data_IF_516296581754
#
_entry.id   IF_516296581754
#
_cell.length_a   1.000
_cell.length_b   1.000
_cell.length_c   1.000
_cell.angle_alpha   90.00
_cell.angle_beta   90.00
_cell.angle_gamma   90.00
#
_symmetry.space_group_name_H-M   'P 1'
#
loop_
_entity.id
_entity.type
_entity.pdbx_description
1 polymer ?
#
# COMPACT_ATOMS: atom_id res chain seq x y z
N UNK A 1 -5.39 8.46 6.53
CA UNK A 1 -5.02 9.27 7.53
C UNK A 1 -3.49 9.72 7.58
N UNK A 2 -3.61 10.73 6.86
CA UNK A 2 -2.28 11.54 7.44
C UNK A 2 -1.95 11.85 8.57
N UNK A 3 -0.30 11.40 9.26
CA UNK A 3 0.11 11.98 10.02
C UNK A 3 1.26 13.45 9.67
N UNK A 4 1.58 14.49 10.05
CA UNK A 4 2.32 15.68 9.96
C UNK A 4 4.28 14.78 10.36
N UNK A 5 5.13 15.18 10.17
CA UNK A 5 6.60 14.41 9.79
C UNK A 5 6.59 14.72 11.61
N UNK A 6 6.03 15.56 12.37
CA UNK A 6 6.55 15.65 13.68
C UNK A 6 5.38 14.57 15.00
N UNK A 7 4.10 14.54 13.96
CA UNK A 7 3.21 13.28 14.75
C UNK A 7 3.97 11.87 14.45
N UNK A 8 4.26 11.79 13.21
CA UNK A 8 4.98 10.25 12.67
C UNK A 8 6.34 10.51 13.97
N UNK A 9 6.99 11.03 14.41
CA UNK A 9 8.27 10.75 14.97
C UNK A 9 7.79 10.94 16.56
N UNK A 10 6.76 11.47 16.96
CA UNK A 10 6.64 10.82 18.23
C UNK A 10 5.33 9.89 18.57
N UNK A 11 5.06 8.66 17.39
CA UNK A 11 4.30 7.93 16.73
C UNK A 11 5.46 6.73 17.29
N UNK A 12 6.51 6.60 16.13
CA UNK A 12 7.68 5.95 16.09
C UNK A 12 8.35 5.80 17.26
N UNK A 13 8.52 6.96 18.21
CA UNK A 13 9.20 6.99 19.10
C UNK A 13 8.50 6.65 20.49
N UNK A 14 7.18 6.53 20.39
CA UNK A 14 6.33 5.66 21.29
C UNK A 14 6.05 4.37 21.23
N UNK A 15 6.13 3.65 19.81
CA UNK A 15 6.52 2.32 19.69
C UNK A 15 7.48 1.85 20.16
N UNK A 16 8.38 2.05 20.03
CA UNK A 16 9.98 1.59 20.05
C UNK A 16 10.08 1.79 21.82
N UNK A 17 9.32 2.95 22.43
CA UNK A 17 9.23 2.99 23.66
C UNK A 17 8.75 1.91 24.42
N UNK A 18 7.40 1.24 23.67
CA UNK A 18 6.33 0.46 24.25
C UNK A 18 7.09 -1.13 23.65
N UNK A 19 7.80 -1.07 22.89
CA UNK A 19 8.81 -2.46 22.63
C UNK A 19 9.50 -2.44 23.78
N UNK A 20 10.19 -1.47 24.26
CA UNK A 20 11.71 -1.22 25.42
C UNK A 20 11.34 -1.93 26.36
N UNK A 21 10.40 -1.00 26.77
CA UNK A 21 9.22 -1.28 28.07
C UNK A 21 8.56 -2.53 28.74
N UNK A 22 7.84 -3.26 27.35
CA UNK A 22 7.17 -3.77 27.44
C UNK A 22 5.85 -3.56 27.72
N UNK A 23 5.53 -2.34 27.95
CA UNK A 23 4.55 -1.92 28.13
C UNK A 23 4.10 -0.72 28.05
N UNK A 24 2.63 -0.05 29.01
CA UNK A 24 2.53 1.78 28.66
C UNK A 24 3.82 2.41 29.00
N UNK A 25 4.03 3.83 28.39
CA UNK A 25 5.03 4.54 28.66
C UNK A 25 4.48 5.73 29.08
N UNK A 26 4.74 6.27 30.34
CA UNK A 26 4.57 7.61 30.58
C UNK A 26 4.56 8.73 29.93
N UNK A 27 4.24 9.71 29.61
CA UNK A 27 4.46 10.87 28.08
C UNK A 27 5.68 11.55 28.85
N UNK A 28 6.15 11.50 29.79
CA UNK A 28 7.83 12.37 30.32
C UNK A 28 9.02 11.35 29.61
N UNK A 29 9.19 9.93 29.40
CA UNK A 29 9.61 9.48 28.80
C UNK A 29 9.93 9.45 27.44
N UNK A 30 8.41 9.40 26.78
CA UNK A 30 8.43 10.09 25.22
C UNK A 30 9.18 12.04 25.34
N UNK A 31 9.14 12.58 26.03
CA UNK A 31 9.40 13.84 25.76
C UNK A 31 11.42 14.00 26.33
N UNK A 32 11.34 13.05 26.92
CA UNK A 32 13.22 12.84 26.85
C UNK A 32 13.83 12.05 26.09
N UNK A 33 12.93 11.27 25.11
CA UNK A 33 14.05 10.46 24.01
C UNK A 33 13.72 11.65 22.74
N UNK A 34 12.57 12.51 22.80
CA UNK A 34 12.63 13.41 21.62
C UNK A 34 13.26 14.85 22.26
N UNK A 35 13.62 14.59 23.42
CA UNK A 35 14.39 16.39 23.59
C UNK A 35 13.21 17.56 23.65
N UNK A 36 12.29 17.70 23.95
CA UNK A 36 11.09 18.32 24.17
C UNK A 36 10.24 18.24 25.28
N UNK A 37 10.26 19.63 25.81
CA UNK A 37 9.45 19.59 27.33
C UNK A 37 8.08 18.75 27.40
N UNK A 38 7.62 18.06 28.62
CA UNK A 38 6.85 17.23 28.93
C UNK A 38 5.32 17.27 28.65
N UNK A 39 4.92 19.00 28.84
CA UNK A 39 3.49 19.38 28.16
C UNK A 39 3.37 18.94 26.27
N UNK A 40 4.30 19.71 25.71
CA UNK A 40 4.27 19.42 24.37
C UNK A 40 4.60 17.81 24.48
N UNK A 41 4.98 16.78 24.89
CA UNK A 41 4.87 15.72 24.59
C UNK A 41 3.24 14.98 25.21
N UNK A 42 2.64 15.58 26.02
CA UNK A 42 1.73 15.05 26.41
C UNK A 42 0.39 15.34 25.70
N UNK A 43 0.60 17.63 24.88
CA UNK A 43 -0.66 17.10 24.08
C UNK A 43 -0.02 16.67 22.61
N UNK A 44 1.18 16.23 22.16
CA UNK A 44 0.92 15.31 20.68
C UNK A 44 1.01 14.33 20.84
N UNK A 45 0.69 13.62 22.16
CA UNK A 45 -0.05 11.84 22.30
C UNK A 45 -1.59 11.88 22.33
N UNK A 46 -1.94 13.29 23.32
CA UNK A 46 -3.24 13.55 22.86
C UNK A 46 -3.92 13.79 21.17
N UNK A 47 -3.17 14.31 20.55
CA UNK A 47 -3.54 14.22 19.44
C UNK A 47 -3.21 13.24 18.39
N UNK A 48 -2.28 12.50 19.00
CA UNK A 48 -2.02 10.86 18.66
C UNK A 48 -3.30 10.07 19.16
N UNK A 49 -3.82 10.27 20.28
CA UNK A 49 -5.16 9.76 20.54
C UNK A 49 -6.18 9.94 19.86
N UNK A 50 -6.90 11.44 19.42
CA UNK A 50 -7.95 11.52 19.09
C UNK A 50 -7.82 11.29 17.31
N UNK A 51 -6.37 11.35 16.52
CA UNK A 51 -6.48 10.21 15.87
C UNK A 51 -6.42 8.77 15.59
N UNK A 52 -6.38 7.87 17.03
CA UNK A 52 -6.83 6.90 16.88
C UNK A 52 -5.57 5.53 16.58
N UNK A 53 -4.48 6.36 16.94
CA UNK A 53 -2.88 5.70 16.76
C UNK A 53 -2.44 5.55 17.76
N UNK A 54 -3.10 6.32 19.16
CA UNK A 54 -2.60 6.09 20.52
C UNK A 54 -3.84 5.88 21.19
N UNK A 55 -3.55 5.67 22.38
CA UNK A 55 -4.56 5.19 23.45
C UNK A 55 -3.67 5.82 24.76
N UNK A 56 -4.47 6.27 25.70
CA UNK A 56 -4.25 6.48 27.23
C UNK A 56 -4.93 5.64 28.31
N UNK A 57 -4.31 4.66 28.78
CA UNK A 57 -4.57 4.51 30.89
C UNK A 57 -4.42 5.05 31.68
N UNK A 58 -5.41 5.36 33.15
CA UNK A 58 -4.62 5.94 34.19
C UNK A 58 -4.14 4.50 35.50
N UNK A 59 -2.35 4.68 35.45
CA UNK A 59 -2.44 3.73 36.13
C UNK A 59 -1.87 4.45 38.03
N UNK A 60 -2.11 3.28 38.37
CA UNK A 60 -1.65 4.03 39.76
C UNK A 60 -0.58 3.64 40.46
N UNK A 61 0.15 4.72 41.19
CA UNK A 61 1.29 4.32 42.14
C UNK A 61 0.93 3.65 43.15
N UNK A 62 2.25 2.20 42.92
CA UNK A 62 1.97 1.31 44.37
C UNK A 62 3.10 2.45 45.24
N UNK A 63 3.81 2.52 44.58
CA UNK A 63 5.00 3.40 45.71
C UNK A 63 4.74 4.37 46.07
N UNK A 64 3.71 4.85 46.48
CA UNK A 64 3.69 6.36 47.77
C UNK A 64 2.90 6.06 48.38
N UNK A 65 3.11 5.69 49.56
CA UNK A 65 2.05 5.78 50.87
C UNK A 65 1.60 7.22 50.94
N UNK A 66 0.30 7.35 50.43
CA UNK A 66 -0.51 8.94 50.74
C UNK A 66 -1.48 8.59 49.23
N UNK A 67 -2.68 9.14 49.18
CA UNK A 67 -3.65 9.50 48.51
C UNK A 67 -3.43 9.57 47.03
N UNK A 68 -2.89 8.29 46.25
CA UNK A 68 -2.59 7.65 44.75
C UNK A 68 -3.08 8.69 43.77
N UNK A 69 -2.13 9.63 43.51
CA UNK A 69 -2.41 10.57 42.20
C UNK A 69 -2.18 9.31 40.87
N UNK A 70 -3.22 9.05 40.50
CA UNK A 70 -3.44 8.68 39.24
C UNK A 70 -2.63 9.45 38.21
N UNK A 71 -1.29 8.07 37.44
CA UNK A 71 -0.53 8.47 36.33
C UNK A 71 -0.80 8.38 35.09
N UNK A 72 -1.28 8.80 34.18
CA UNK A 72 -1.30 9.14 32.45
C UNK A 72 -0.39 7.81 31.86
N UNK A 73 -0.43 6.86 31.29
CA UNK A 73 0.14 6.67 30.44
C UNK A 73 -0.15 5.92 28.97
N UNK A 74 0.39 6.30 28.17
CA UNK A 74 0.35 6.19 26.92
C UNK A 74 0.76 4.88 26.05
N UNK A 75 0.13 4.08 24.67
CA UNK A 75 0.21 2.78 23.89
C UNK A 75 -0.25 3.02 22.83
N UNK A 76 0.51 2.61 21.90
CA UNK A 76 -0.12 2.24 20.34
C UNK A 76 -1.47 1.45 20.04
N UNK A 77 -2.18 2.01 19.78
CA UNK A 77 -3.10 0.99 19.55
C UNK A 77 -2.84 -0.14 18.21
N UNK A 78 -3.58 -0.94 17.74
CA UNK A 78 -3.41 -1.94 17.45
C UNK A 78 -3.54 -1.21 15.30
N UNK A 79 -4.23 -0.23 15.59
CA UNK A 79 -4.19 0.29 14.41
C UNK A 79 -2.91 1.44 13.92
N UNK A 80 -2.49 1.77 15.04
CA UNK A 80 -0.99 2.32 15.01
C UNK A 80 0.31 0.93 14.64
N UNK A 81 0.06 -0.11 15.23
CA UNK A 81 0.75 -1.03 14.16
C UNK A 81 0.98 -1.33 13.39
N UNK A 82 -0.54 -1.52 12.91
CA UNK A 82 -0.09 -1.92 11.00
C UNK A 82 0.17 -0.55 10.20
N UNK A 83 -0.24 0.61 10.80
CA UNK A 83 0.21 1.39 10.19
C UNK A 83 2.01 1.64 9.90
N UNK A 84 2.25 1.34 11.22
CA UNK A 84 3.79 1.55 11.42
C UNK A 84 4.77 -0.12 10.30
N UNK A 85 4.09 -0.83 10.38
CA UNK A 85 4.59 -1.89 9.73
C UNK A 85 4.25 -1.44 8.55
N UNK A 86 3.32 -1.18 7.91
CA UNK A 86 3.13 -0.45 6.52
C UNK A 86 4.46 0.38 6.07
N UNK A 87 4.48 1.53 7.18
CA UNK A 87 5.50 3.02 6.94
C UNK A 87 6.84 2.07 6.57
N UNK A 88 7.33 1.27 7.81
CA UNK A 88 8.66 0.75 7.63
C UNK A 88 9.10 -0.59 6.75
N UNK A 89 7.80 -1.06 6.00
CA UNK A 89 8.20 -1.64 4.42
C UNK A 89 8.07 -0.98 3.62
N UNK A 90 7.30 0.11 3.35
CA UNK A 90 7.24 1.10 2.27
C UNK A 90 8.47 1.82 1.98
N UNK A 91 9.24 2.45 3.42
CA UNK A 91 10.57 2.74 3.37
C UNK A 91 11.58 1.83 2.92
N UNK A 92 11.48 0.33 3.07
CA UNK A 92 12.30 -0.64 3.13
C UNK A 92 12.65 -0.81 1.82
N UNK A 93 11.23 -1.05 0.94
CA UNK A 93 10.62 -1.41 -0.33
C UNK A 93 11.20 0.08 -1.45
N UNK A 94 11.25 1.37 -1.19
CA UNK A 94 11.31 1.93 -1.61
C UNK A 94 13.09 2.55 -2.56
N UNK A 95 13.74 1.75 -2.13
CA UNK A 95 15.02 1.48 -3.39
C UNK A 95 14.94 0.35 -3.92
N UNK A 96 13.53 -0.41 -3.71
CA UNK A 96 12.95 -2.12 -4.66
C UNK A 96 12.77 -1.50 -5.56
N UNK A 97 11.66 -0.22 -5.55
CA UNK A 97 10.83 0.04 -6.10
C UNK A 97 10.85 0.68 -7.58
N UNK A 98 12.26 1.52 -7.95
CA UNK A 98 12.59 1.36 -9.33
C UNK A 98 13.28 0.41 -10.18
N UNK A 99 13.48 0.00 -9.61
CA UNK A 99 14.17 -1.53 -10.46
C UNK A 99 13.06 -2.23 -10.82
N UNK A 100 11.71 -2.64 -9.77
CA UNK A 100 10.82 -3.44 -9.97
C UNK A 100 10.17 -2.64 -11.35
N UNK A 101 9.75 -1.62 -11.10
CA UNK A 101 9.61 -0.41 -11.84
C UNK A 101 10.13 -0.52 -13.01
N UNK A 102 10.98 -0.56 -13.36
CA UNK A 102 12.00 -0.68 -14.93
C UNK A 102 11.90 -2.20 -15.01
N UNK A 103 12.15 -3.00 -14.66
CA UNK A 103 11.56 -4.08 -14.98
C UNK A 103 10.42 -4.53 -15.59
N UNK A 104 9.10 -4.43 -15.32
CA UNK A 104 8.07 -4.77 -15.82
C UNK A 104 7.57 -3.59 -17.04
N UNK A 105 8.28 -2.45 -16.78
CA UNK A 105 8.59 -1.45 -17.92
C UNK A 105 9.31 -2.25 -19.28
N UNK A 106 10.12 -2.40 -19.06
CA UNK A 106 11.01 -3.61 -20.24
C UNK A 106 10.32 -4.95 -20.48
N UNK A 107 9.68 -5.82 -20.00
CA UNK A 107 8.93 -6.64 -20.24
C UNK A 107 7.10 -6.48 -20.32
N UNK A 108 7.01 -5.09 -20.36
CA UNK A 108 5.75 -4.38 -20.94
C UNK A 108 6.18 -4.12 -22.58
N UNK A 109 7.60 -3.39 -23.18
CA UNK A 109 8.21 -3.33 -24.15
C UNK A 109 8.37 -4.11 -24.93
N UNK A 110 8.65 -5.00 -24.73
CA UNK A 110 9.14 -6.72 -25.37
C UNK A 110 7.57 -7.19 -26.10
N UNK A 111 6.77 -7.15 -24.64
CA UNK A 111 5.47 -7.81 -25.52
C UNK A 111 4.54 -6.94 -26.06
N UNK A 112 4.95 -5.56 -26.17
CA UNK A 112 4.44 -4.88 -27.31
C UNK A 112 4.99 -5.14 -28.66
N UNK A 113 5.68 -5.47 -28.97
CA UNK A 113 6.65 -6.14 -29.98
C UNK A 113 6.24 -7.37 -30.01
N UNK A 114 6.03 -8.41 -29.17
CA UNK A 114 5.71 -9.66 -29.34
C UNK A 114 4.01 -9.90 -29.23
N UNK A 115 4.02 -11.41 -29.06
CA UNK A 115 2.44 -12.04 -28.83
C UNK A 115 2.07 -11.44 -26.99
N UNK A 116 1.09 -10.38 -27.30
CA UNK A 116 0.89 -9.64 -25.68
C UNK A 116 -0.13 -11.28 -24.78
N UNK A 117 -0.35 -12.12 -25.53
CA UNK A 117 -1.33 -13.35 -25.15
C UNK A 117 0.19 -14.44 -24.30
N UNK A 118 0.95 -14.47 -24.80
CA UNK A 118 2.00 -15.30 -24.13
C UNK A 118 2.87 -14.75 -23.01
N UNK A 119 2.77 -13.51 -23.57
CA UNK A 119 3.51 -12.69 -22.42
C UNK A 119 2.50 -12.55 -20.78
N UNK A 120 1.27 -12.85 -21.47
CA UNK A 120 0.33 -12.65 -20.62
C UNK A 120 0.09 -13.69 -19.11
N UNK A 121 0.28 -15.05 -19.96
CA UNK A 121 0.18 -16.75 -19.12
C UNK A 121 1.74 -16.49 -18.20
N UNK A 122 2.62 -15.83 -19.25
CA UNK A 122 4.07 -15.82 -17.98
C UNK A 122 3.90 -14.88 -17.14
N UNK A 123 3.28 -13.75 -17.24
CA UNK A 123 3.10 -12.76 -16.16
C UNK A 123 2.50 -12.98 -15.02
N UNK A 124 1.32 -13.91 -15.40
CA UNK A 124 0.38 -14.48 -14.65
C UNK A 124 1.15 -15.77 -13.91
N UNK A 125 1.48 -16.69 -14.28
CA UNK A 125 2.42 -18.19 -13.99
C UNK A 125 3.49 -17.24 -12.62
N UNK A 126 4.26 -16.02 -13.61
CA UNK A 126 5.47 -15.50 -12.52
C UNK A 126 5.04 -14.47 -11.37
N UNK A 127 3.53 -13.92 -11.11
CA UNK A 127 2.79 -13.41 -10.22
C UNK A 127 3.85 -13.43 -8.84
N UNK A 128 4.59 -12.64 -8.07
CA UNK A 128 4.90 -13.18 -6.99
C UNK A 128 4.06 -12.87 -6.03
N UNK A 129 4.43 -14.03 -5.43
CA UNK A 129 3.76 -14.63 -3.90
C UNK A 129 4.50 -13.83 -2.78
N UNK A 130 4.63 -12.56 -3.13
CA UNK A 130 5.43 -11.48 -2.09
C UNK A 130 4.62 -11.16 -1.07
N UNK A 131 4.96 -10.79 0.23
CA UNK A 131 4.35 -10.34 1.20
C UNK A 131 4.13 -8.74 0.78
N UNK A 132 5.08 -8.16 -0.29
CA UNK A 132 4.50 -6.70 -0.57
C UNK A 132 3.85 -6.53 -1.16
N UNK A 133 2.86 -5.19 -1.09
CA UNK A 133 1.87 -5.63 -1.21
C UNK A 133 1.74 -4.32 -3.02
N UNK A 134 3.08 -3.23 -2.22
CA UNK A 134 3.14 -2.69 -3.59
C UNK A 134 4.32 -2.85 -4.69
N UNK A 135 4.34 -4.05 -4.84
CA UNK A 135 5.79 -5.03 -5.89
C UNK A 135 4.35 -5.91 -6.40
N UNK A 136 3.25 -6.18 -5.57
CA UNK A 136 2.48 -7.73 -6.27
C UNK A 136 1.01 -6.81 -7.58
N UNK A 137 1.26 -5.28 -6.34
CA UNK A 137 0.12 -4.64 -6.94
C UNK A 137 0.61 -3.92 -8.83
N UNK A 138 2.02 -3.83 -8.83
CA UNK A 138 3.13 -3.32 -9.81
C UNK A 138 2.97 -4.28 -11.09
N UNK A 139 3.29 -5.44 -10.65
CA UNK A 139 3.41 -6.50 -11.38
C UNK A 139 1.62 -6.66 -12.15
N UNK A 140 0.81 -6.77 -11.21
CA UNK A 140 -0.48 -6.97 -11.32
C UNK A 140 -0.90 -5.47 -12.32
N UNK A 141 -0.52 -4.62 -12.37
CA UNK A 141 -1.03 -4.01 -13.34
C UNK A 141 -0.40 -4.39 -14.72
N UNK A 142 0.72 -4.53 -14.48
CA UNK A 142 1.31 -5.27 -15.93
C UNK A 142 0.56 -6.11 -16.45
N UNK A 143 -0.44 -7.32 -16.06
CA UNK A 143 -1.17 -8.40 -16.41
C UNK A 143 -2.04 -7.99 -16.92
N UNK A 144 -2.95 -6.82 -16.33
CA UNK A 144 -4.05 -6.07 -16.44
C UNK A 144 -4.21 -5.42 -17.87
N UNK A 145 -2.97 -4.82 -18.06
CA UNK A 145 -2.46 -3.96 -19.28
C UNK A 145 -2.37 -4.73 -20.17
N UNK A 146 -1.32 -5.82 -20.76
CA UNK A 146 -1.14 -7.24 -20.91
C UNK A 146 -2.23 -7.97 -21.58
N UNK A 147 -3.14 -8.20 -20.75
CA UNK A 147 -5.10 -8.98 -20.86
C UNK A 147 -5.85 -7.64 -21.93
N UNK A 148 -5.96 -6.76 -21.32
CA UNK A 148 -6.56 -5.37 -22.53
C UNK A 148 -5.70 -5.54 -23.73
N UNK A 149 -4.71 -5.40 -23.87
CA UNK A 149 -3.57 -5.18 -25.16
C UNK A 149 -4.25 -6.94 -25.96
N UNK A 150 -3.59 -7.73 -25.79
CA UNK A 150 -4.07 -8.79 -26.15
C UNK A 150 -5.79 -8.64 -26.98
N UNK A 151 -6.36 -7.97 -26.24
CA UNK A 151 -8.13 -7.45 -26.87
C UNK A 151 -8.17 -7.25 -28.52
N UNK A 152 -7.00 -6.32 -28.58
CA UNK A 152 -6.95 -5.31 -29.33
C UNK A 152 -8.06 -4.22 -29.60
N UNK A 153 -8.88 -3.83 -28.78
CA UNK A 153 -9.56 -2.64 -28.73
C UNK A 153 -9.05 -1.27 -29.17
N UNK A 154 -9.50 -1.21 -30.39
CA UNK A 154 -9.27 0.25 -30.90
C UNK A 154 -9.84 1.48 -29.69
N UNK A 155 -9.12 2.36 -29.74
CA UNK A 155 -9.64 3.72 -29.00
C UNK A 155 -10.02 3.66 -27.40
N UNK A 156 -9.07 2.32 -26.71
CA UNK A 156 -9.19 2.68 -25.60
C UNK A 156 -8.34 2.66 -24.61
N UNK A 157 -6.92 3.43 -25.79
CA UNK A 157 -6.14 4.27 -25.18
C UNK A 157 -6.45 5.97 -23.90
N UNK A 158 -6.93 6.57 -24.71
CA UNK A 158 -7.48 7.81 -24.03
C UNK A 158 -8.31 7.54 -22.66
N UNK A 159 -9.15 6.53 -22.70
CA UNK A 159 -9.59 6.11 -21.51
C UNK A 159 -8.84 5.76 -20.25
N UNK A 160 -7.97 4.63 -20.89
CA UNK A 160 -6.76 4.32 -19.84
C UNK A 160 -5.72 5.38 -19.30
N UNK A 161 -5.85 6.27 -19.97
CA UNK A 161 -4.88 7.38 -19.70
C UNK A 161 -6.04 8.47 -18.76
N UNK A 162 -7.19 8.73 -18.61
CA UNK A 162 -7.98 9.26 -17.66
C UNK A 162 -7.95 8.29 -16.14
N UNK A 163 -7.87 7.08 -16.63
CA UNK A 163 -8.12 6.00 -15.44
C UNK A 163 -6.47 6.48 -14.34
N UNK A 164 -5.33 6.61 -15.22
CA UNK A 164 -3.83 6.92 -14.54
C UNK A 164 -3.84 8.23 -13.96
N UNK A 165 -4.86 9.09 -14.04
CA UNK A 165 -4.82 10.32 -12.72
C UNK A 165 -5.91 10.24 -11.88
N UNK A 166 -6.86 9.21 -11.97
CA UNK A 166 -7.95 8.89 -10.60
C UNK A 166 -7.10 8.14 -9.57
N UNK A 167 -5.90 8.20 -9.75
CA UNK A 167 -5.51 6.96 -7.99
C UNK A 167 -6.14 5.51 -7.62
N UNK A 168 -6.52 5.49 -6.79
CA UNK A 168 -6.98 4.35 -6.41
C UNK A 168 -8.30 4.07 -7.66
N UNK A 169 -9.41 4.70 -7.59
CA UNK A 169 -10.73 4.58 -8.65
C UNK A 169 -10.08 4.01 -9.46
N UNK A 170 -9.19 5.01 -10.53
CA UNK A 170 -8.71 4.28 -11.56
C UNK A 170 -7.72 3.35 -11.95
N UNK A 171 -7.33 2.85 -10.69
CA UNK A 171 -6.73 1.70 -11.06
C UNK A 171 -7.50 0.60 -10.41
N UNK A 172 -8.34 0.64 -9.60
CA UNK A 172 -9.58 -0.65 -9.06
C UNK A 172 -10.06 -0.67 -10.72
N UNK A 173 -10.68 0.66 -11.43
CA UNK A 173 -11.35 0.75 -12.79
C UNK A 173 -10.61 -0.06 -13.65
N UNK A 174 -9.35 0.12 -13.44
CA UNK A 174 -8.34 -0.59 -14.36
C UNK A 174 -8.79 -2.38 -14.52
N UNK A 175 -8.61 -2.61 -13.38
CA UNK A 175 -9.16 -4.36 -13.11
C UNK A 175 -10.08 -4.68 -13.25
N UNK A 176 -11.38 -3.78 -13.25
CA UNK A 176 -13.00 -3.80 -13.67
C UNK A 176 -12.76 -4.09 -14.95
N UNK A 177 -12.44 -3.01 -16.07
CA UNK A 177 -12.37 -3.42 -17.56
C UNK A 177 -11.66 -4.83 -17.90
N UNK A 178 -10.66 -4.53 -17.39
CA UNK A 178 -10.02 -5.85 -17.67
C UNK A 178 -10.24 -7.12 -17.61
N UNK A 179 -11.00 -7.28 -16.35
CA UNK A 179 -12.16 -8.46 -16.44
C UNK A 179 -13.34 -8.37 -17.09
N UNK A 180 -13.86 -7.26 -17.35
CA UNK A 180 -15.12 -7.24 -18.02
C UNK A 180 -14.91 -7.65 -19.35
N UNK A 181 -13.72 -7.07 -20.19
CA UNK A 181 -13.63 -7.75 -21.35
C UNK A 181 -13.56 -9.38 -21.72
N UNK A 182 -13.09 -9.46 -20.25
CA UNK A 182 -12.65 -11.18 -20.15
C UNK A 182 -13.52 -12.35 -20.48
N UNK A 183 -14.75 -11.40 -19.66
CA UNK A 183 -15.94 -12.44 -19.95
C UNK A 183 -17.36 -12.08 -20.86
N UNK A 184 -16.76 -11.61 -22.31
CA UNK A 184 -17.32 -11.52 -23.18
C UNK A 184 -17.40 -12.19 -24.43
N UNK A 185 -16.67 -13.20 -24.22
CA UNK A 185 -16.48 -14.05 -25.46
C UNK A 185 -16.87 -15.69 -25.06
N UNK A 186 -17.03 -16.36 -26.22
CA UNK A 186 -17.01 -17.62 -26.23
C UNK A 186 -15.19 -18.49 -25.91
N UNK A 187 -15.16 -18.95 -25.11
CA UNK A 187 -14.14 -19.28 -23.84
C UNK A 187 -14.27 -21.06 -24.43
N UNK A 188 -12.81 -21.39 -24.76
CA UNK A 188 -12.54 -22.53 -24.68
C UNK A 188 -11.74 -22.64 -23.27
N UNK A 189 -11.54 -24.21 -22.37
CA UNK A 189 -11.08 -24.46 -21.56
C UNK A 189 -9.55 -23.86 -20.86
N UNK A 190 -9.05 -23.51 -21.88
CA UNK A 190 -8.05 -23.16 -21.56
C UNK A 190 -7.73 -21.64 -20.91
N UNK A 191 -8.71 -20.74 -21.93
CA UNK A 191 -8.92 -19.55 -21.60
C UNK A 191 -10.24 -19.16 -20.51
N UNK A 192 -10.83 -20.37 -20.31
CA UNK A 192 -11.73 -19.95 -18.89
C UNK A 192 -10.67 -20.61 -17.27
N UNK A 193 -9.47 -21.21 -17.34
CA UNK A 193 -8.78 -21.29 -16.58
C UNK A 193 -7.87 -20.04 -16.62
N UNK A 194 -7.49 -19.57 -17.57
CA UNK A 194 -7.00 -17.64 -17.42
C UNK A 194 -7.76 -17.01 -17.07
N UNK A 195 -9.63 -16.84 -17.29
CA UNK A 195 -10.26 -15.81 -16.27
C UNK A 195 -10.34 -16.23 -15.23
N UNK A 196 -10.27 -17.43 -14.92
CA UNK A 196 -10.19 -17.51 -13.04
C UNK A 196 -9.21 -17.65 -12.76
N UNK A 197 -7.97 -17.66 -12.99
CA UNK A 197 -6.87 -16.85 -12.36
C UNK A 197 -6.91 -15.20 -12.19
N UNK A 198 -6.82 -14.90 -13.38
CA UNK A 198 -7.07 -13.12 -13.46
C UNK A 198 -8.10 -13.06 -12.46
N UNK A 199 -9.48 -13.31 -12.43
CA UNK A 199 -10.32 -13.19 -10.64
C UNK A 199 -9.89 -13.18 -9.84
N UNK A 200 -9.53 -14.47 -9.56
CA UNK A 200 -8.56 -14.51 -8.17
C UNK A 200 -7.58 -13.27 -7.97
N UNK A 201 -6.57 -13.17 -8.95
CA UNK A 201 -5.83 -12.35 -8.59
C UNK A 201 -6.33 -10.73 -8.43
N UNK A 202 -7.11 -10.52 -9.44
CA UNK A 202 -7.72 -9.34 -9.75
C UNK A 202 -8.61 -8.82 -8.12
N UNK A 203 -9.33 -9.96 -7.63
CA UNK A 203 -9.60 -9.80 -5.91
C UNK A 203 -8.98 -9.22 -5.02
N UNK A 204 -7.57 -10.33 -4.90
CA UNK A 204 -6.22 -9.40 -3.93
C UNK A 204 -6.31 -8.45 -4.36
N UNK A 205 -5.74 -7.98 -5.88
CA UNK A 205 -5.50 -6.86 -6.01
C UNK A 205 -6.35 -5.48 -5.49
N UNK A 206 -7.53 -5.87 -5.53
CA UNK A 206 -8.48 -4.49 -5.16
C UNK A 206 -8.45 -4.60 -3.99
N UNK A 207 -8.41 -5.58 -2.80
CA UNK A 207 -8.39 -5.84 -1.47
C UNK A 207 -6.88 -5.11 -0.89
N UNK A 208 -5.55 -5.32 -1.76
CA UNK A 208 -4.67 -4.82 -1.36
C UNK A 208 -4.99 -3.21 -1.61
N UNK A 209 -5.29 -2.70 -2.96
CA UNK A 209 -5.22 -1.10 -3.12
C UNK A 209 -6.26 -0.43 -1.87
N UNK A 210 -7.22 -1.12 -1.34
CA UNK A 210 -7.91 -0.48 -0.16
C UNK A 210 -7.35 0.17 0.78
N UNK A 211 -6.24 -1.31 1.14
CA UNK A 211 -5.55 -0.85 2.48
C UNK A 211 -4.15 0.12 1.93
N UNK A 212 -3.71 0.87 0.54
CA UNK A 212 -2.17 0.96 0.37
C UNK A 212 -2.49 2.78 0.45
N UNK A 213 -0.91 2.73 1.06
CA UNK A 213 -1.07 4.40 1.32
C UNK A 213 -1.33 4.82 0.12
N UNK A 214 -1.52 6.90 0.35
CA UNK A 214 -1.42 7.41 -0.96
C UNK A 214 -0.13 7.85 -1.33
N UNK A 215 0.68 7.64 -1.27
CA UNK A 215 2.15 7.56 -1.89
C UNK A 215 2.35 6.13 -2.88
N UNK A 216 1.98 4.79 -1.86
CA UNK A 216 2.09 3.76 -3.29
C UNK A 216 1.32 3.62 -4.42
N UNK A 217 -0.50 4.21 -4.32
CA UNK A 217 -1.29 4.61 -4.72
C UNK A 217 -0.82 5.37 -5.78
N UNK A 218 0.18 6.35 -6.01
CA UNK A 218 0.62 7.48 -6.82
C UNK A 218 1.48 7.00 -7.31
N UNK A 219 2.69 6.05 -6.79
CA UNK A 219 3.59 5.01 -7.51
C UNK A 219 3.02 4.14 -8.57
N UNK A 220 1.63 3.53 -8.25
CA UNK A 220 0.94 2.62 -8.79
C UNK A 220 0.92 3.19 -10.41
N UNK A 221 0.22 4.43 -9.74
CA UNK A 221 -0.50 5.73 -10.72
C UNK A 221 0.59 6.31 -12.14
N UNK A 222 1.52 6.28 -11.49
CA UNK A 222 2.85 6.58 -12.48
C UNK A 222 3.08 5.42 -12.85
N UNK A 223 3.52 4.13 -12.60
CA UNK A 223 3.69 3.09 -13.73
C UNK A 223 2.51 2.37 -14.32
N UNK A 224 1.39 2.88 -14.08
CA UNK A 224 0.06 3.07 -15.11
C UNK A 224 0.25 3.83 -16.37
N UNK A 225 0.86 5.14 -15.91
CA UNK A 225 0.89 6.16 -17.03
C UNK A 225 1.91 5.70 -17.87
N UNK A 226 3.33 5.16 -17.27
CA UNK A 226 4.55 4.95 -18.08
C UNK A 226 4.04 3.92 -19.08
N UNK A 227 3.69 2.80 -17.84
CA UNK A 227 3.42 1.46 -19.31
C UNK A 227 2.05 1.59 -20.56
N UNK A 228 1.31 2.37 -20.10
CA UNK A 228 0.66 2.70 -21.00
C UNK A 228 1.14 3.44 -22.69
N UNK A 229 2.04 4.23 -21.94
CA UNK A 229 3.29 4.80 -23.29
C UNK A 229 4.02 4.10 -23.79
N UNK A 230 4.49 3.41 -22.69
CA UNK A 230 5.25 2.27 -23.52
C UNK A 230 5.06 1.35 -24.43
N UNK A 231 3.90 0.81 -24.13
CA UNK A 231 2.75 -0.14 -24.97
C UNK A 231 2.43 0.28 -26.23
N UNK A 232 1.43 1.38 -26.02
CA UNK A 232 0.85 2.15 -27.27
C UNK A 232 1.55 3.22 -28.33
N UNK A 233 2.04 3.72 -27.86
CA UNK A 233 3.53 4.48 -28.72
C UNK A 233 4.19 3.77 -29.41
N UNK A 234 4.31 2.72 -29.69
CA UNK A 234 5.78 2.23 -30.35
C UNK A 234 4.82 1.30 -31.06
#
# INVERSE_FOLDING_TARGET
MKLTPRQQAFLDNLFELYREFKGPVHYSVVADKLGVNKFSAYDMLKVLEEKGVAASDYILNDDQAGPGRSQVVFYPTHKAAQFLTQLRDEMRYNGDWQRVKENILRRLQEAGRANPGDALQDALSTLPDTKVPLNYCAEMISVLLLNIKRMRRTNITPFLETLSTRGQIGLASLAGLSMGFSLNQEQDIEEKTLVEKLNTHTQRFQTQLADMSEESINKLSALLKDGLVTMWQT
#
